data_IF_558649453317
#
_entry.id   IF_558649453317
#
_cell.length_a   1.000
_cell.length_b   1.000
_cell.length_c   1.000
_cell.angle_alpha   90.00
_cell.angle_beta   90.00
_cell.angle_gamma   90.00
#
_symmetry.space_group_name_H-M   'P 1'
#
loop_
_entity.id
_entity.type
_entity.pdbx_description
1 polymer ?
#
# COMPACT_ATOMS: atom_id res chain seq x y z
N UNK A 1 10.52 -6.89 10.12
CA UNK A 1 9.02 -6.05 9.94
C UNK A 1 9.20 -5.30 8.63
N UNK A 2 8.92 -5.13 7.76
CA UNK A 2 9.33 -3.84 7.18
C UNK A 2 8.03 -2.76 7.77
N UNK A 3 9.25 -1.68 7.56
CA UNK A 3 8.67 -0.15 8.54
C UNK A 3 7.19 0.24 7.71
N UNK A 4 7.30 0.04 6.70
CA UNK A 4 6.03 0.85 5.53
C UNK A 4 4.86 -0.21 6.29
N UNK A 5 4.87 -1.41 6.08
CA UNK A 5 3.57 -2.77 6.13
C UNK A 5 2.74 -2.11 7.68
N UNK A 6 3.97 -1.61 8.58
CA UNK A 6 3.38 -0.55 10.00
C UNK A 6 2.62 0.81 9.36
N UNK A 7 3.67 1.35 8.93
CA UNK A 7 2.92 2.85 8.97
C UNK A 7 1.77 2.91 7.96
N UNK A 8 1.45 1.54 7.06
CA UNK A 8 0.71 1.85 5.99
C UNK A 8 -0.84 1.34 6.66
N UNK A 9 -0.16 0.05 7.65
CA UNK A 9 -1.50 -0.35 8.39
C UNK A 9 -2.21 1.01 9.68
N UNK A 10 -1.09 1.56 10.44
CA UNK A 10 -2.17 2.86 10.53
C UNK A 10 -2.35 3.62 9.87
N UNK A 11 -2.21 3.95 8.59
CA UNK A 11 -2.81 4.73 8.02
C UNK A 11 -4.32 4.62 7.43
N UNK A 12 -4.31 3.08 7.04
CA UNK A 12 -5.38 2.22 6.79
C UNK A 12 -6.26 2.63 8.24
N UNK A 13 -6.16 2.21 9.70
CA UNK A 13 -6.75 2.74 10.71
C UNK A 13 -7.41 4.11 11.11
N UNK A 14 -6.34 4.87 10.66
CA UNK A 14 -6.81 6.11 10.56
C UNK A 14 -7.74 7.03 9.79
N UNK A 15 -7.43 6.05 8.87
CA UNK A 15 -9.18 6.29 7.70
C UNK A 15 -9.96 5.62 7.57
N UNK A 16 -10.33 4.48 8.57
CA UNK A 16 -11.76 4.17 9.08
C UNK A 16 -11.61 2.75 8.10
N UNK A 17 -9.94 2.39 7.05
CA UNK A 17 -9.96 1.30 6.55
C UNK A 17 -9.34 0.30 7.07
N UNK A 18 -9.36 -0.14 8.10
CA UNK A 18 -8.73 -1.10 8.95
C UNK A 18 -8.94 -2.26 8.11
N UNK A 19 -8.24 -3.18 7.93
CA UNK A 19 -8.48 -4.15 7.06
C UNK A 19 -9.31 -4.43 5.67
N UNK A 20 -9.33 -2.97 5.07
CA UNK A 20 -9.47 -2.95 3.68
C UNK A 20 -8.73 -3.85 2.59
N UNK A 21 -7.67 -3.61 3.23
CA UNK A 21 -6.14 -4.88 2.10
C UNK A 21 -5.53 -5.22 2.77
N UNK A 22 -5.14 -6.10 2.48
CA UNK A 22 -3.10 -6.42 2.97
C UNK A 22 -2.14 -5.37 2.76
N UNK A 23 -1.94 -4.89 3.91
CA UNK A 23 -0.92 -3.71 3.29
C UNK A 23 0.70 -3.81 2.64
N UNK A 24 0.65 -5.38 2.39
CA UNK A 24 1.58 -5.49 1.59
C UNK A 24 1.09 -5.03 -0.09
N UNK A 25 -0.12 -5.76 -0.31
CA UNK A 25 -0.40 -5.06 -1.82
C UNK A 25 -0.47 -3.78 -1.76
N UNK A 26 -0.76 -2.45 -0.65
CA UNK A 26 -0.75 -1.17 -0.67
C UNK A 26 0.54 -0.65 -0.98
N UNK A 27 1.76 -1.51 -0.13
CA UNK A 27 2.85 -1.24 -0.43
C UNK A 27 3.36 -1.35 -1.64
N UNK A 28 3.12 -2.68 -2.61
CA UNK A 28 3.53 -3.26 -3.77
C UNK A 28 3.01 -2.26 -4.83
N UNK A 29 1.79 -1.77 -4.60
CA UNK A 29 1.08 -0.38 -5.60
C UNK A 29 1.44 0.77 -5.48
N UNK A 30 1.97 1.13 -3.91
CA UNK A 30 2.59 2.52 -3.70
C UNK A 30 3.79 2.51 -4.46
N UNK A 31 4.88 1.42 -4.30
CA UNK A 31 5.88 1.15 -5.30
C UNK A 31 5.90 1.11 -6.61
N UNK A 32 5.35 0.84 -7.19
CA UNK A 32 5.14 0.99 -8.80
C UNK A 32 4.91 2.78 -9.40
N UNK A 33 4.60 3.17 -8.33
CA UNK A 33 4.71 4.50 -8.31
C UNK A 33 5.97 5.21 -8.27
N UNK A 34 6.52 4.81 -6.82
CA UNK A 34 6.88 5.36 -6.23
C UNK A 34 8.32 3.95 -5.92
N UNK A 35 9.64 4.03 -6.42
CA UNK A 35 10.40 3.17 -6.22
C UNK A 35 11.04 3.09 -4.35
N UNK A 36 10.80 3.87 -4.09
CA UNK A 36 10.62 4.10 -2.63
C UNK A 36 10.05 5.16 -1.98
N UNK A 37 9.51 4.82 -0.94
CA UNK A 37 8.30 5.67 -0.20
C UNK A 37 9.23 6.72 0.92
N UNK A 38 10.31 6.62 1.05
CA UNK A 38 10.97 7.51 1.87
C UNK A 38 11.02 8.95 1.72
N UNK A 39 11.13 8.97 0.62
CA UNK A 39 10.59 10.41 -0.09
C UNK A 39 9.49 11.21 -0.13
N UNK A 40 8.50 10.39 0.72
CA UNK A 40 6.99 11.39 0.36
C UNK A 40 6.94 11.42 1.88
N UNK A 41 6.22 13.18 1.71
CA UNK A 41 5.93 13.69 3.08
C UNK A 41 4.64 12.87 3.43
N UNK A 42 4.19 13.22 4.78
CA UNK A 42 2.93 12.69 5.53
C UNK A 42 1.84 12.77 4.68
N UNK A 43 1.87 13.51 3.90
CA UNK A 43 0.22 14.15 2.67
C UNK A 43 0.21 13.23 1.66
N UNK A 44 0.64 13.55 1.14
CA UNK A 44 1.59 12.09 0.08
C UNK A 44 1.50 10.98 0.64
N UNK A 45 1.87 10.41 0.99
CA UNK A 45 1.96 9.34 1.60
C UNK A 45 0.73 8.37 1.83
N UNK A 46 -0.35 9.80 2.53
CA UNK A 46 -1.97 9.24 2.76
C UNK A 46 -3.00 9.47 1.44
N UNK A 47 -2.09 10.35 0.56
CA UNK A 47 -2.93 10.22 -0.76
C UNK A 47 -2.37 8.64 -1.64
N UNK A 48 -1.16 8.54 -1.69
CA UNK A 48 -0.45 7.33 -2.24
C UNK A 48 -1.09 5.54 -1.17
N UNK A 49 -1.93 6.21 -0.50
CA UNK A 49 -2.31 4.69 0.13
C UNK A 49 -3.95 4.75 -0.18
N UNK A 50 -4.56 5.77 -0.35
CA UNK A 50 -5.80 5.82 -0.58
C UNK A 50 -5.99 5.67 -2.38
N UNK A 51 -4.90 5.89 -3.46
CA UNK A 51 -4.63 5.51 -4.55
C UNK A 51 -4.50 3.83 -4.81
N UNK A 52 -3.71 3.73 -4.08
CA UNK A 52 -3.58 2.16 -4.07
C UNK A 52 -4.51 1.45 -3.49
N UNK A 53 -5.36 1.61 -2.78
CA UNK A 53 -6.54 0.73 -1.96
C UNK A 53 -7.52 0.71 -3.42
N UNK A 54 -7.49 1.89 -4.09
CA UNK A 54 -8.36 1.69 -5.08
C UNK A 54 -7.64 0.88 -6.13
N UNK A 55 -6.48 0.54 -6.53
CA UNK A 55 -5.75 0.04 -7.42
C UNK A 55 -6.05 -1.23 -6.70
N UNK A 56 -5.75 -1.84 -5.34
CA UNK A 56 -6.71 -3.18 -4.47
C UNK A 56 -7.83 -3.35 -5.23
N UNK A 57 -8.34 -2.70 -5.21
CA UNK A 57 -9.80 -3.07 -4.99
C UNK A 57 -10.31 -3.01 -6.99
N UNK A 58 -9.91 -2.12 -7.10
CA UNK A 58 -10.00 -2.40 -9.14
C UNK A 58 -9.61 -3.28 -9.67
N UNK A 59 -8.35 -4.26 -9.69
CA UNK A 59 -7.67 -5.59 -9.82
C UNK A 59 -7.93 -6.27 -9.62
N UNK A 60 -8.09 -7.69 -9.63
CA UNK A 60 -7.83 -8.99 -9.30
C UNK A 60 -6.94 -9.38 -8.32
N UNK A 61 -7.24 -9.90 -7.25
CA UNK A 61 -6.72 -10.50 -6.10
C UNK A 61 -5.11 -11.27 -6.37
N UNK A 62 -5.20 -12.10 -7.39
CA UNK A 62 -4.30 -12.55 -7.79
C UNK A 62 -3.19 -11.65 -8.30
N UNK A 63 -3.07 -10.52 -9.08
CA UNK A 63 -2.63 -9.84 -9.41
C UNK A 63 -1.75 -8.40 -8.27
N UNK A 64 -2.78 -8.54 -7.31
CA UNK A 64 -1.98 -7.51 -6.25
C UNK A 64 -0.92 -8.72 -5.25
N UNK A 65 -1.21 -9.63 -5.22
CA UNK A 65 -0.33 -10.72 -4.55
C UNK A 65 0.80 -10.92 -5.51
N UNK A 66 0.32 -11.19 -7.08
CA UNK A 66 1.79 -11.48 -7.75
C UNK A 66 2.71 -10.35 -7.61
N UNK A 67 2.10 -9.19 -7.41
CA UNK A 67 2.73 -7.58 -7.61
C UNK A 67 3.54 -7.39 -6.18
N UNK A 68 2.78 -8.05 -4.92
CA UNK A 68 3.54 -8.05 -3.86
C UNK A 68 4.54 -8.97 -4.14
N UNK A 69 4.52 -10.19 -4.50
CA UNK A 69 5.87 -11.07 -4.72
C UNK A 69 7.03 -10.58 -5.31
N UNK A 70 6.96 -9.86 -6.43
CA UNK A 70 7.93 -9.13 -7.24
C UNK A 70 8.49 -8.26 -6.64
N UNK A 71 7.77 -7.93 -5.33
CA UNK A 71 8.95 -6.74 -4.10
C UNK A 71 9.36 -7.50 -3.14
N UNK A 72 8.92 -8.87 -2.95
CA UNK A 72 9.90 -9.90 -1.98
C UNK A 72 8.37 -9.36 -0.80
N UNK A 73 7.18 -9.29 -0.60
CA UNK A 73 6.54 -8.98 0.35
C UNK A 73 5.50 -9.96 0.91
#
# INVERSE_FOLDING_TARGET
MSIYLQTIREALARTGRAGAADPRHVEAWMRLEHGCLDGLSRQQFTEEVTIALQCVAAAPAADSEALAASFGL
#
